data_IF_689294121077
#
_entry.id   IF_689294121077
#
_cell.length_a   1.000
_cell.length_b   1.000
_cell.length_c   1.000
_cell.angle_alpha   90.00
_cell.angle_beta   90.00
_cell.angle_gamma   90.00
#
_symmetry.space_group_name_H-M   'P 1'
#
loop_
_entity.id
_entity.type
_entity.pdbx_description
1 polymer ?
#
# COMPACT_ATOMS: atom_id res chain seq x y z
N UNK A 1 -3.59 18.49 -9.38
CA UNK A 1 -4.15 16.75 -10.00
C UNK A 1 -3.57 17.13 -11.41
N UNK A 2 -3.71 17.80 -12.90
CA UNK A 2 -2.96 17.29 -14.09
C UNK A 2 -2.00 16.58 -14.23
N UNK A 3 -1.05 16.53 -13.28
CA UNK A 3 0.28 16.66 -13.18
C UNK A 3 0.16 14.76 -12.97
N UNK A 4 -0.80 14.54 -12.46
CA UNK A 4 -0.86 12.99 -12.17
C UNK A 4 -1.44 12.42 -13.60
N UNK A 5 -2.19 13.14 -14.52
CA UNK A 5 -2.23 12.81 -15.69
C UNK A 5 -1.27 11.77 -16.76
N UNK A 6 -0.34 12.36 -16.42
CA UNK A 6 0.79 12.31 -16.98
C UNK A 6 1.75 10.74 -16.16
N UNK A 7 1.44 10.79 -14.88
CA UNK A 7 2.32 9.65 -14.27
C UNK A 7 0.99 8.42 -14.60
N UNK A 8 -0.88 8.27 -14.80
CA UNK A 8 -1.23 7.80 -15.12
C UNK A 8 -0.67 6.91 -16.48
N UNK A 9 -0.50 8.22 -17.46
CA UNK A 9 -0.15 7.40 -18.54
C UNK A 9 1.30 6.67 -18.62
N UNK A 10 2.09 7.14 -18.00
CA UNK A 10 3.26 6.22 -17.55
C UNK A 10 3.40 4.74 -17.06
N UNK A 11 2.30 4.84 -16.16
CA UNK A 11 1.68 3.50 -15.20
C UNK A 11 0.67 2.69 -16.35
N UNK A 12 0.16 2.75 -17.57
CA UNK A 12 -0.49 2.19 -18.04
C UNK A 12 -1.57 2.31 -17.46
N UNK A 13 -2.54 3.25 -16.33
CA UNK A 13 -3.42 3.15 -15.61
C UNK A 13 -4.59 2.85 -16.27
N UNK A 14 -5.04 3.42 -17.24
CA UNK A 14 -6.21 3.60 -18.25
C UNK A 14 -6.39 2.01 -18.52
N UNK A 15 -5.59 1.27 -18.92
CA UNK A 15 -5.88 -0.09 -19.37
C UNK A 15 -5.78 -1.06 -18.04
N UNK A 16 -5.56 -0.60 -16.96
CA UNK A 16 -5.80 -1.84 -15.84
C UNK A 16 -7.03 -0.84 -15.08
N UNK A 17 -7.64 0.00 -15.24
CA UNK A 17 -9.13 0.49 -15.06
C UNK A 17 -9.96 -0.33 -15.45
N UNK A 18 -9.63 0.03 -17.11
CA UNK A 18 -10.70 -1.05 -18.16
C UNK A 18 -10.36 -2.46 -17.78
N UNK A 19 -9.64 -3.25 -17.33
CA UNK A 19 -9.12 -4.37 -17.32
C UNK A 19 -10.03 -4.64 -15.82
N UNK A 20 -10.05 -4.22 -15.00
CA UNK A 20 -10.84 -3.98 -13.52
C UNK A 20 -12.50 -3.66 -13.84
N UNK A 21 -13.07 -3.23 -14.98
CA UNK A 21 -14.03 -2.85 -15.20
C UNK A 21 -14.77 -3.57 -16.26
N UNK A 22 -13.86 -4.03 -16.80
CA UNK A 22 -14.21 -5.31 -17.97
C UNK A 22 -15.16 -4.38 -19.22
N UNK A 23 -14.64 -3.06 -19.23
CA UNK A 23 -15.59 -1.90 -20.10
C UNK A 23 -14.07 -1.63 -21.49
N UNK A 24 -14.67 -0.96 -22.38
CA UNK A 24 -14.03 -0.41 -23.36
C UNK A 24 -13.52 0.90 -23.14
N UNK A 25 -13.09 2.15 -23.90
CA UNK A 25 -12.51 3.26 -24.57
C UNK A 25 -14.03 4.09 -24.09
N UNK A 26 -15.54 3.57 -24.45
CA UNK A 26 -16.34 4.23 -25.03
C UNK A 26 -16.95 4.52 -23.65
N UNK A 27 -16.74 3.56 -22.89
CA UNK A 27 -17.69 3.34 -21.36
C UNK A 27 -17.39 3.99 -20.65
N UNK A 28 -18.56 4.97 -19.70
CA UNK A 28 -18.75 5.61 -18.87
C UNK A 28 -17.72 5.25 -17.69
N UNK A 29 -17.88 3.80 -16.97
CA UNK A 29 -17.50 2.96 -15.76
C UNK A 29 -15.68 3.47 -15.79
N UNK A 30 -15.07 3.31 -16.75
CA UNK A 30 -13.80 3.35 -16.47
C UNK A 30 -13.78 5.05 -16.12
N UNK A 31 -14.00 5.64 -16.56
CA UNK A 31 -13.81 6.93 -16.17
C UNK A 31 -14.45 7.43 -14.64
N UNK A 32 -15.60 6.91 -14.48
CA UNK A 32 -15.74 6.94 -12.84
C UNK A 32 -14.89 6.48 -11.85
N UNK A 33 -14.29 4.99 -12.55
CA UNK A 33 -13.18 4.51 -11.44
C UNK A 33 -12.07 5.40 -11.83
N UNK A 34 -11.36 6.26 -12.76
CA UNK A 34 -10.59 7.24 -12.81
C UNK A 34 -10.67 8.23 -12.24
N UNK A 35 -12.08 8.85 -11.72
CA UNK A 35 -12.49 9.75 -10.88
C UNK A 35 -12.16 9.18 -9.10
N UNK A 36 -12.36 7.69 -8.94
CA UNK A 36 -12.25 7.62 -7.47
C UNK A 36 -11.06 7.62 -7.48
N UNK A 37 -9.45 7.28 -8.33
CA UNK A 37 -8.07 7.37 -7.98
C UNK A 37 -7.79 8.56 -8.04
N UNK A 38 -8.29 9.90 -8.63
CA UNK A 38 -8.30 11.06 -8.71
C UNK A 38 -8.56 11.23 -7.17
N UNK A 39 -9.64 11.13 -6.94
CA UNK A 39 -10.50 10.99 -5.28
C UNK A 39 -9.61 10.49 -4.36
N UNK A 40 -8.92 9.60 -4.56
CA UNK A 40 -8.22 8.96 -3.49
C UNK A 40 -6.57 9.88 -3.18
N UNK A 41 -6.09 10.81 -4.63
CA UNK A 41 -4.87 11.55 -4.47
C UNK A 41 -5.01 12.25 -3.76
N UNK A 42 -6.19 13.27 -3.78
CA UNK A 42 -6.83 14.10 -3.09
C UNK A 42 -7.01 13.83 -1.80
N UNK A 43 -6.94 13.01 -0.98
CA UNK A 43 -7.02 12.28 0.01
C UNK A 43 -8.67 13.11 0.66
N UNK A 44 -9.74 12.55 -0.53
CA UNK A 44 -10.94 12.55 -0.19
C UNK A 44 -11.55 11.53 -0.36
N UNK A 45 -11.88 10.97 1.24
CA UNK A 45 -12.02 9.92 1.70
C UNK A 45 -13.44 9.45 1.81
N UNK A 46 -14.11 10.42 1.39
CA UNK A 46 -15.73 10.39 1.77
C UNK A 46 -16.83 9.63 0.32
N UNK A 47 -17.10 8.70 0.46
CA UNK A 47 -18.07 8.36 -0.77
C UNK A 47 -19.19 9.38 -0.96
N UNK A 48 -19.36 10.06 0.44
CA UNK A 48 -20.29 11.47 0.03
C UNK A 48 -19.41 12.75 -0.22
N UNK A 49 -19.88 12.84 -1.92
CA UNK A 49 -18.80 13.98 -2.01
C UNK A 49 -18.93 15.44 -1.02
N UNK A 50 -17.83 15.83 -0.69
CA UNK A 50 -17.30 17.04 -0.04
C UNK A 50 -17.27 17.94 -1.14
N UNK A 51 -17.62 19.63 -0.63
CA UNK A 51 -17.79 20.86 -1.34
C UNK A 51 -16.56 21.03 -2.26
N UNK A 52 -15.45 20.16 -2.07
CA UNK A 52 -13.91 20.71 -2.37
C UNK A 52 -13.83 20.23 -3.51
N UNK A 53 -14.67 19.00 -4.46
CA UNK A 53 -14.63 18.39 -5.61
C UNK A 53 -15.27 18.43 -6.24
N UNK A 54 -16.27 20.00 -6.49
CA UNK A 54 -17.60 20.51 -6.92
C UNK A 54 -16.62 21.16 -7.96
N UNK A 55 -15.69 21.59 -8.31
CA UNK A 55 -15.16 22.12 -9.33
C UNK A 55 -15.03 21.85 -10.69
N UNK A 56 -15.54 22.91 -11.77
CA UNK A 56 -15.92 22.76 -13.00
C UNK A 56 -14.43 21.65 -13.81
N UNK A 57 -13.01 21.75 -13.42
CA UNK A 57 -12.08 20.84 -13.83
C UNK A 57 -12.12 19.52 -13.25
N UNK A 58 -12.37 19.22 -12.26
CA UNK A 58 -12.22 18.10 -11.74
C UNK A 58 -13.00 16.61 -12.70
N UNK A 59 -14.42 16.99 -13.08
CA UNK A 59 -14.79 16.14 -14.01
C UNK A 59 -14.15 15.95 -15.26
N UNK A 60 -13.97 17.21 -15.94
CA UNK A 60 -12.97 17.37 -17.65
C UNK A 60 -11.76 16.32 -17.26
N UNK A 61 -11.21 16.48 -15.85
CA UNK A 61 -10.15 15.43 -15.72
C UNK A 61 -10.09 14.55 -15.62
N UNK A 62 -11.49 13.73 -15.65
CA UNK A 62 -11.62 12.39 -15.82
C UNK A 62 -12.48 11.93 -17.30
N UNK A 63 -12.38 12.89 -17.96
CA UNK A 63 -13.40 12.64 -19.03
C UNK A 63 -14.99 12.83 -18.97
N UNK A 64 -15.40 13.22 -17.48
CA UNK A 64 -17.13 13.33 -17.40
C UNK A 64 -17.58 14.48 -17.75
N UNK A 65 -18.57 14.87 -17.90
CA UNK A 65 -19.00 15.98 -18.72
C UNK A 65 -20.40 16.26 -17.60
N UNK A 66 -20.55 15.30 -16.48
CA UNK A 66 -21.45 15.41 -15.69
C UNK A 66 -20.80 15.23 -14.24
N UNK A 67 -21.36 15.53 -13.12
CA UNK A 67 -21.37 15.30 -11.90
C UNK A 67 -21.44 13.58 -11.52
N UNK A 68 -20.48 12.82 -10.66
CA UNK A 68 -20.60 11.40 -9.96
C UNK A 68 -21.75 11.25 -9.25
N UNK A 69 -22.52 10.63 -8.68
CA UNK A 69 -23.57 10.58 -7.81
C UNK A 69 -22.95 9.66 -6.72
N UNK A 70 -22.92 9.72 -5.37
CA UNK A 70 -22.43 8.63 -4.43
C UNK A 70 -23.00 7.26 -4.47
N UNK A 71 -24.27 7.05 -5.68
CA UNK A 71 -24.98 6.11 -5.77
C UNK A 71 -24.48 5.43 -7.67
N UNK A 72 -23.39 5.65 -8.32
CA UNK A 72 -23.29 5.89 -8.96
C UNK A 72 -21.88 4.71 -8.77
N UNK A 73 -20.99 5.73 -8.02
CA UNK A 73 -20.15 4.73 -7.55
C UNK A 73 -20.10 3.60 -6.73
N UNK A 74 -21.21 3.62 -5.77
CA UNK A 74 -21.74 2.40 -5.05
C UNK A 74 -21.72 1.17 -6.09
N UNK A 75 -22.63 1.63 -6.81
CA UNK A 75 -22.97 0.38 -7.98
C UNK A 75 -22.20 -0.05 -8.46
N UNK A 76 -20.99 0.82 -9.21
CA UNK A 76 -19.54 0.75 -9.80
C UNK A 76 -19.04 -0.26 -8.80
N UNK A 77 -18.47 -0.05 -8.16
CA UNK A 77 -17.99 -0.71 -6.81
C UNK A 77 -18.31 -1.81 -6.33
N UNK A 78 -19.98 -2.22 -6.02
CA UNK A 78 -20.84 -3.28 -5.84
C UNK A 78 -20.57 -4.07 -7.25
N UNK A 79 -20.57 -4.09 -8.28
CA UNK A 79 -20.98 -4.62 -9.89
C UNK A 79 -19.29 -5.55 -9.96
N UNK A 80 -18.41 -5.13 -9.81
CA UNK A 80 -17.04 -5.12 -9.87
C UNK A 80 -16.62 -6.45 -8.60
N UNK A 81 -16.06 -7.85 -8.84
CA UNK A 81 -15.74 -8.81 -7.91
C UNK A 81 -14.65 -8.63 -6.86
N UNK A 82 -13.94 -8.95 -6.14
CA UNK A 82 -12.74 -9.06 -4.79
C UNK A 82 -11.53 -10.14 -6.23
N UNK A 83 -11.65 -10.65 -6.83
CA UNK A 83 -11.41 -11.26 -7.60
C UNK A 83 -10.73 -10.32 -9.32
N UNK A 84 -11.53 -9.87 -9.28
CA UNK A 84 -10.99 -7.91 -10.07
C UNK A 84 -9.94 -7.31 -9.54
N UNK A 85 -10.94 -6.96 -8.43
CA UNK A 85 -9.66 -5.91 -7.54
C UNK A 85 -8.74 -6.15 -7.21
N UNK A 86 -8.51 -8.04 -6.96
CA UNK A 86 -7.31 -8.58 -6.69
C UNK A 86 -6.38 -8.72 -8.03
N UNK A 87 -6.94 -8.90 -9.10
CA UNK A 87 -6.39 -9.05 -10.45
C UNK A 87 -5.85 -7.93 -10.63
N UNK A 88 -6.25 -6.37 -10.88
CA UNK A 88 -5.76 -5.24 -10.70
C UNK A 88 -4.47 -5.05 -9.67
N UNK A 89 -5.25 -5.35 -8.49
CA UNK A 89 -3.72 -5.06 -7.10
C UNK A 89 -2.46 -5.94 -8.31
N UNK A 90 -2.53 -7.50 -8.30
CA UNK A 90 -1.59 -8.08 -9.16
C UNK A 90 -0.89 -7.34 -10.25
N UNK A 91 -1.19 -7.18 -10.87
CA UNK A 91 -1.05 -6.67 -12.70
C UNK A 91 -0.64 -4.76 -11.69
N UNK A 92 -1.13 -4.14 -10.93
CA UNK A 92 -0.55 -2.87 -10.54
C UNK A 92 1.14 -2.99 -10.38
N UNK A 93 1.03 -3.83 -9.52
CA UNK A 93 2.54 -4.71 -8.86
C UNK A 93 3.29 -5.34 -9.64
N UNK A 94 3.21 -6.01 -10.88
CA UNK A 94 3.94 -6.65 -11.55
C UNK A 94 4.39 -5.08 -12.07
N UNK A 95 3.73 -4.05 -13.05
CA UNK A 95 3.80 -3.04 -13.52
C UNK A 95 4.65 -2.09 -12.73
N UNK A 96 4.63 -1.90 -11.13
CA UNK A 96 5.82 -0.97 -10.06
C UNK A 96 6.80 -2.04 -10.49
N UNK A 97 6.61 -2.90 -10.31
CA UNK A 97 8.45 -4.02 -9.97
C UNK A 97 8.91 -3.85 -11.44
N UNK A 98 7.98 -3.40 -12.69
CA UNK A 98 9.15 -3.00 -13.43
C UNK A 98 9.60 -2.01 -13.96
N UNK A 99 8.72 -1.20 -13.03
CA UNK A 99 9.26 0.73 -12.86
C UNK A 99 10.16 0.89 -11.93
N UNK A 100 11.00 -0.23 -11.43
CA UNK A 100 11.66 0.03 -10.25
C UNK A 100 11.11 0.33 -9.14
N UNK A 101 10.11 0.48 -8.30
CA UNK A 101 9.53 0.69 -7.51
C UNK A 101 9.27 -0.23 -6.20
N UNK A 102 10.40 -1.08 -6.00
CA UNK A 102 10.36 -2.24 -4.99
C UNK A 102 11.67 -2.48 -5.18
N UNK A 103 12.18 -2.76 -4.12
CA UNK A 103 13.56 -3.66 -4.17
C UNK A 103 13.26 -5.15 -3.98
N UNK A 104 12.62 -5.23 -3.32
CA UNK A 104 11.47 -6.88 -3.14
C UNK A 104 12.25 -7.54 -2.09
N UNK A 105 13.35 -7.40 -1.11
CA UNK A 105 14.50 -8.18 -0.66
C UNK A 105 13.70 -8.34 0.84
N UNK A 106 13.11 -7.16 1.29
CA UNK A 106 12.90 -7.26 2.86
C UNK A 106 10.96 -6.43 2.78
N UNK A 107 9.88 -7.62 2.35
CA UNK A 107 8.39 -7.11 2.62
C UNK A 107 8.36 -7.30 4.05
N UNK A 108 7.41 -6.49 4.64
CA UNK A 108 6.74 -6.44 5.82
C UNK A 108 5.44 -6.43 5.58
N UNK A 109 4.56 -7.13 6.52
CA UNK A 109 3.35 -7.51 6.53
C UNK A 109 2.69 -7.50 8.07
N UNK A 110 1.68 -6.20 7.47
CA UNK A 110 1.01 -6.16 9.03
C UNK A 110 0.09 -5.87 8.95
N UNK A 111 -1.34 -6.17 9.84
CA UNK A 111 -2.46 -6.39 10.01
C UNK A 111 -3.21 -4.54 10.39
N UNK A 112 -3.25 -4.15 9.33
CA UNK A 112 -3.94 -2.33 9.35
C UNK A 112 -5.50 -2.62 10.08
N UNK A 113 -5.65 -1.91 11.65
CA UNK A 113 -6.89 -2.05 12.09
C UNK A 113 -7.94 -0.96 11.68
N UNK A 114 -8.93 -0.75 11.10
CA UNK A 114 -9.46 -0.03 10.67
C UNK A 114 -11.10 -0.03 11.70
N UNK A 115 -11.18 1.17 12.39
CA UNK A 115 -12.26 1.57 13.41
C UNK A 115 -13.71 1.38 12.61
N UNK A 116 -14.48 0.66 12.98
CA UNK A 116 -15.91 0.65 12.22
C UNK A 116 -16.84 1.08 13.30
N UNK A 117 -17.74 1.78 12.83
CA UNK A 117 -18.95 2.47 13.82
C UNK A 117 -20.50 1.85 13.81
N UNK A 118 -20.17 0.87 12.54
CA UNK A 118 -21.13 -0.07 12.35
C UNK A 118 -21.92 -0.96 13.82
N UNK A 119 -23.40 -1.04 13.04
CA UNK A 119 -24.14 -1.20 14.54
C UNK A 119 -24.33 -2.73 14.27
N UNK A 120 -23.88 -3.52 13.64
CA UNK A 120 -23.20 -4.87 13.38
C UNK A 120 -22.45 -5.85 14.07
N UNK A 121 -22.91 -6.78 14.64
CA UNK A 121 -22.13 -7.88 15.57
C UNK A 121 -20.79 -7.88 14.99
N UNK A 122 -19.19 -7.53 15.61
CA UNK A 122 -18.03 -7.63 14.78
C UNK A 122 -17.34 -7.96 16.12
N UNK A 123 -16.18 -8.41 15.41
CA UNK A 123 -14.76 -8.79 16.34
C UNK A 123 -14.62 -7.34 17.09
N UNK A 124 -14.07 -7.41 18.65
CA UNK A 124 -13.74 -6.48 19.07
C UNK A 124 -11.86 -6.31 19.37
N UNK A 125 -11.28 -5.39 18.79
CA UNK A 125 -10.07 -5.69 19.30
C UNK A 125 -9.54 -4.03 19.63
N UNK A 126 -8.52 -4.02 20.32
CA UNK A 126 -7.90 -2.77 20.77
C UNK A 126 -7.12 -2.21 19.31
N UNK A 127 -6.99 -0.87 19.16
CA UNK A 127 -5.97 -0.66 18.50
C UNK A 127 -5.04 -0.53 18.78
N UNK A 128 -5.01 0.22 19.68
CA UNK A 128 -3.32 0.30 21.22
C UNK A 128 -3.66 -0.29 22.08
N UNK A 129 -2.54 -0.50 23.03
CA UNK A 129 -2.89 -1.81 24.08
C UNK A 129 -3.53 -0.85 25.32
N UNK A 130 -3.48 0.69 25.21
CA UNK A 130 -3.73 1.51 26.24
C UNK A 130 -5.54 1.79 25.99
N UNK A 131 -6.06 1.77 24.71
CA UNK A 131 -7.50 1.78 24.16
C UNK A 131 -8.21 1.03 24.41
N UNK A 132 -9.80 1.08 24.47
CA UNK A 132 -10.87 0.42 25.08
C UNK A 132 -11.22 -0.56 23.75
N UNK A 133 -11.48 -1.42 23.80
CA UNK A 133 -11.82 -2.65 22.41
C UNK A 133 -12.87 -2.02 21.86
N UNK A 134 -12.45 -2.01 20.58
CA UNK A 134 -13.92 -1.09 19.03
C UNK A 134 -13.92 -2.79 18.42
N UNK A 135 -15.17 -2.11 17.58
CA UNK A 135 -15.01 -2.64 16.26
C UNK A 135 -14.35 -2.41 15.10
N UNK A 136 -13.50 -3.56 14.77
CA UNK A 136 -12.64 -3.03 14.11
C UNK A 136 -12.17 -3.99 12.11
N UNK A 137 -12.67 -3.68 10.96
CA UNK A 137 -12.24 -3.98 10.36
C UNK A 137 -10.61 -4.23 9.94
N UNK A 138 -10.03 -5.36 9.95
CA UNK A 138 -8.57 -6.04 9.31
C UNK A 138 -8.57 -5.49 7.92
N UNK A 139 -7.54 -5.40 7.61
CA UNK A 139 -6.71 -5.01 6.15
C UNK A 139 -5.78 -5.61 6.59
N UNK A 140 -4.57 -6.38 5.30
CA UNK A 140 -3.80 -6.71 5.21
C UNK A 140 -2.60 -5.61 4.52
N UNK A 141 -1.68 -5.63 4.60
CA UNK A 141 -0.77 -5.04 3.69
C UNK A 141 0.39 -5.63 3.49
N UNK A 142 0.99 -5.93 2.17
CA UNK A 142 2.41 -6.49 2.00
C UNK A 142 3.29 -5.05 1.52
N UNK A 143 4.42 -4.22 2.04
CA UNK A 143 5.14 -3.29 1.76
C UNK A 143 6.51 -3.91 1.72
N UNK A 144 6.76 -3.39 0.79
CA UNK A 144 8.45 -3.22 -0.12
C UNK A 144 9.37 -2.68 1.25
N UNK A 145 9.50 -2.55 3.02
CA UNK A 145 10.16 -1.84 3.45
C UNK A 145 11.29 -1.25 2.57
N UNK A 146 12.14 -1.23 1.79
CA UNK A 146 13.33 -0.83 1.76
C UNK A 146 12.73 0.48 0.60
N UNK A 147 11.61 0.46 0.15
CA UNK A 147 11.09 1.76 -0.66
C UNK A 147 9.86 2.57 0.17
N UNK A 148 9.73 1.70 1.07
CA UNK A 148 7.97 2.05 1.59
C UNK A 148 7.27 2.50 0.66
N UNK A 149 7.37 1.35 -0.19
CA UNK A 149 5.97 0.97 -1.11
C UNK A 149 4.66 -0.21 -1.09
N UNK A 150 3.77 0.19 -0.79
CA UNK A 150 2.94 -1.05 -1.03
C UNK A 150 2.86 -1.50 -1.76
N UNK A 151 2.80 -2.93 -1.97
CA UNK A 151 2.84 -3.81 -2.97
C UNK A 151 1.39 -4.31 -2.83
N UNK A 152 0.26 -4.48 -2.28
CA UNK A 152 -1.17 -4.96 -2.35
C UNK A 152 -1.63 -4.98 -0.70
N UNK A 153 -2.91 -5.33 -0.34
CA UNK A 153 -3.59 -5.15 0.61
C UNK A 153 -4.80 -6.86 0.11
N UNK A 154 -4.72 -7.10 1.70
CA UNK A 154 -5.92 -8.16 1.73
C UNK A 154 -6.82 -7.85 2.95
N UNK A 155 -7.92 -8.09 2.38
CA UNK A 155 -9.26 -7.63 3.55
C UNK A 155 -9.79 -8.89 4.58
N UNK A 156 -9.74 -9.19 5.91
CA UNK A 156 -9.80 -10.28 6.51
C UNK A 156 -11.37 -10.13 6.86
N UNK A 157 -12.08 -11.22 6.88
CA UNK A 157 -13.50 -10.94 7.08
C UNK A 157 -14.07 -12.50 8.29
N UNK A 158 -15.39 -12.66 8.71
CA UNK A 158 -15.26 -13.77 9.57
C UNK A 158 -15.06 -15.17 8.74
N UNK A 159 -15.20 -15.24 7.54
CA UNK A 159 -14.85 -15.87 6.92
C UNK A 159 -12.87 -16.68 6.31
N UNK A 160 -12.53 -15.24 6.78
CA UNK A 160 -11.03 -15.18 6.51
C UNK A 160 -10.00 -14.58 7.61
N UNK A 161 -9.90 -15.43 7.98
CA UNK A 161 -8.56 -15.51 9.41
C UNK A 161 -7.55 -14.95 8.71
N UNK A 162 -6.43 -14.24 9.83
CA UNK A 162 -5.43 -13.81 9.86
C UNK A 162 -4.40 -14.94 8.84
N UNK A 163 -4.06 -16.25 8.87
CA UNK A 163 -3.42 -17.16 8.24
C UNK A 163 -4.11 -17.21 6.66
N UNK A 164 -5.16 -17.12 6.70
CA UNK A 164 -5.22 -16.96 5.23
C UNK A 164 -5.55 -15.94 4.59
N UNK A 165 -5.41 -14.83 5.31
CA UNK A 165 -5.51 -13.74 4.15
C UNK A 165 -4.04 -13.03 4.07
N UNK A 166 -3.02 -13.97 4.60
CA UNK A 166 -1.49 -13.47 4.55
C UNK A 166 -0.95 -14.59 3.63
N UNK A 167 -1.83 -15.49 3.38
CA UNK A 167 -1.48 -16.75 2.11
C UNK A 167 -2.05 -16.48 1.43
N UNK A 168 -3.11 -15.95 1.13
CA UNK A 168 -3.73 -14.81 -0.34
C UNK A 168 -2.72 -13.53 -0.94
N UNK A 169 -2.52 -12.95 0.08
CA UNK A 169 -1.59 -11.79 -0.13
C UNK A 169 -0.25 -12.28 -0.10
N UNK A 170 0.88 -13.30 0.04
CA UNK A 170 1.49 -13.49 -0.40
C UNK A 170 1.75 -14.10 -1.72
N UNK A 171 0.37 -14.23 -1.99
CA UNK A 171 0.27 -14.83 -3.69
C UNK A 171 0.71 -13.23 -4.76
N UNK A 172 0.55 -12.52 -3.97
CA UNK A 172 0.90 -10.87 -4.69
C UNK A 172 1.77 -10.92 -4.88
N UNK A 173 3.04 -10.96 -3.49
CA UNK A 173 3.94 -10.67 -3.60
C UNK A 173 4.94 -11.90 -4.12
N UNK A 174 4.88 -12.37 -4.20
CA UNK A 174 5.24 -13.56 -5.70
C UNK A 174 5.96 -13.41 -6.66
N UNK A 175 5.15 -11.84 -7.22
CA UNK A 175 4.63 -11.29 -8.58
C UNK A 175 6.08 -10.18 -8.36
N UNK A 176 6.71 -9.80 -7.15
CA UNK A 176 7.40 -8.95 -6.71
C UNK A 176 8.98 -9.57 -6.67
N UNK A 177 9.29 -10.92 -5.88
CA UNK A 177 10.59 -11.48 -5.00
C UNK A 177 9.65 -12.64 -4.71
N UNK A 178 9.98 -13.98 -5.46
CA UNK A 178 9.22 -15.22 -4.64
C UNK A 178 10.19 -15.53 -3.48
N UNK A 179 11.73 -15.22 -3.59
CA UNK A 179 12.37 -15.42 -2.14
C UNK A 179 13.11 -14.65 -1.18
N UNK A 180 11.96 -13.46 -1.32
CA UNK A 180 11.90 -12.58 -0.05
C UNK A 180 11.67 -12.50 1.19
N UNK A 181 12.73 -12.27 2.04
CA UNK A 181 12.01 -11.98 3.43
C UNK A 181 10.73 -11.24 4.05
N UNK A 182 10.02 -12.16 4.74
CA UNK A 182 8.80 -11.67 5.08
C UNK A 182 9.33 -11.32 6.07
N UNK A 183 8.39 -9.86 6.74
CA UNK A 183 9.07 -9.52 8.06
C UNK A 183 6.93 -9.55 8.52
N UNK A 184 6.60 -10.36 9.91
CA UNK A 184 5.52 -10.38 10.45
C UNK A 184 5.42 -9.79 11.90
N UNK A 185 4.33 -9.36 12.28
CA UNK A 185 3.71 -9.06 13.59
C UNK A 185 3.21 -10.44 14.14
N UNK A 186 3.70 -10.56 15.63
CA UNK A 186 3.27 -11.76 16.63
C UNK A 186 1.76 -12.54 16.35
N UNK A 187 0.66 -11.27 15.40
CA UNK A 187 -0.08 -11.97 15.23
C UNK A 187 -0.50 -13.21 14.35
N UNK A 188 0.65 -13.08 13.41
CA UNK A 188 1.59 -14.15 12.47
C UNK A 188 2.02 -15.66 12.79
N UNK A 189 2.06 -15.71 14.45
CA UNK A 189 2.84 -16.61 15.34
C UNK A 189 1.88 -17.92 15.11
N UNK A 190 1.40 -18.15 14.04
CA UNK A 190 0.65 -19.34 13.23
C UNK A 190 1.10 -21.22 13.03
N UNK A 191 1.43 -21.68 13.76
CA UNK A 191 1.66 -22.91 13.12
C UNK A 191 1.27 -23.27 11.22
N UNK A 192 -0.01 -23.14 11.16
CA UNK A 192 -0.33 -22.62 9.94
C UNK A 192 0.21 -22.38 8.49
N UNK A 193 0.30 -21.13 9.29
CA UNK A 193 1.10 -19.47 8.01
C UNK A 193 2.46 -20.48 8.79
N UNK A 194 3.22 -20.82 9.44
CA UNK A 194 4.27 -21.19 9.20
C UNK A 194 5.04 -22.47 8.29
N UNK A 195 4.02 -23.33 8.33
CA UNK A 195 4.03 -24.70 7.64
C UNK A 195 3.88 -24.41 6.40
N UNK A 196 2.54 -23.58 5.61
CA UNK A 196 2.22 -23.14 3.96
C UNK A 196 3.62 -22.51 3.81
N UNK A 197 3.86 -21.14 4.57
CA UNK A 197 5.46 -20.81 3.89
C UNK A 197 6.48 -21.62 3.81
N UNK A 198 6.84 -22.59 4.48
CA UNK A 198 8.03 -23.70 4.74
C UNK A 198 7.61 -24.65 3.76
N UNK A 199 6.46 -24.97 3.01
CA UNK A 199 6.13 -26.10 2.48
C UNK A 199 5.68 -26.24 0.99
N UNK A 200 5.32 -24.29 0.89
CA UNK A 200 4.62 -24.04 -0.33
C UNK A 200 4.97 -23.13 -1.26
N UNK A 201 5.90 -22.13 -0.69
CA UNK A 201 6.94 -21.13 -0.91
C UNK A 201 8.70 -21.21 -0.88
N UNK A 202 9.13 -20.35 -1.37
CA UNK A 202 10.72 -19.84 -1.71
C UNK A 202 10.89 -19.03 -0.36
N UNK A 203 9.87 -18.15 0.16
CA UNK A 203 9.78 -17.11 1.29
C UNK A 203 10.71 -17.18 2.80
N UNK A 204 11.21 -16.92 2.89
CA UNK A 204 11.61 -16.57 4.26
C UNK A 204 11.14 -15.72 5.11
N UNK A 205 10.81 -16.29 6.48
CA UNK A 205 9.64 -15.64 7.09
C UNK A 205 10.57 -15.39 8.63
N UNK A 206 10.62 -14.20 9.19
CA UNK A 206 10.93 -13.68 10.45
C UNK A 206 9.68 -13.07 11.11
N UNK A 207 9.10 -14.08 12.18
CA UNK A 207 8.03 -13.12 13.45
C UNK A 207 8.55 -13.50 14.63
N UNK A 208 8.01 -12.76 15.18
CA UNK A 208 8.08 -12.86 17.04
C UNK A 208 7.17 -13.75 17.70
N UNK A 209 7.58 -14.67 18.19
CA UNK A 209 6.91 -15.75 18.81
C UNK A 209 6.16 -14.80 19.89
N UNK A 210 4.25 -15.92 20.20
CA UNK A 210 3.68 -15.63 21.02
C UNK A 210 4.33 -16.15 22.68
N UNK A 211 4.50 -14.63 23.66
CA UNK A 211 4.99 -15.60 24.65
C UNK A 211 3.94 -15.85 25.91
N UNK A 212 4.10 -17.23 25.58
CA UNK A 212 3.14 -18.82 26.18
C UNK A 212 4.07 -18.73 27.36
N UNK A 213 3.63 -19.74 28.31
CA UNK A 213 4.37 -20.46 29.05
C UNK A 213 5.31 -21.59 28.88
N UNK A 214 5.36 -21.88 27.65
CA UNK A 214 6.25 -23.09 26.99
C UNK A 214 7.63 -22.27 26.47
N UNK A 215 7.21 -20.73 25.91
CA UNK A 215 8.65 -20.34 25.70
C UNK A 215 8.99 -19.64 26.46
N UNK A 216 8.62 -19.10 27.38
CA UNK A 216 9.23 -18.54 28.81
C UNK A 216 10.34 -19.65 29.14
N UNK A 217 9.91 -20.63 29.56
CA UNK A 217 10.78 -21.79 29.97
C UNK A 217 11.63 -22.14 29.08
N UNK A 218 11.57 -22.06 27.28
CA UNK A 218 12.86 -22.04 26.65
C UNK A 218 13.70 -20.96 27.08
N UNK A 219 13.20 -19.74 27.04
CA UNK A 219 13.85 -18.52 26.95
C UNK A 219 15.15 -18.45 28.23
N UNK A 220 13.95 -19.16 28.99
CA UNK A 220 15.13 -19.00 31.05
C UNK A 220 15.96 -20.27 30.95
N UNK A 221 15.74 -21.46 29.88
CA UNK A 221 16.67 -22.73 30.23
C UNK A 221 17.76 -22.54 29.35
N UNK A 222 17.65 -21.57 28.32
CA UNK A 222 18.99 -21.78 26.98
C UNK A 222 20.51 -21.20 27.66
N UNK A 223 21.02 -21.26 26.92
CA UNK A 223 22.61 -20.54 27.07
C UNK A 223 22.83 -19.60 26.20
N UNK A 224 22.62 -18.24 26.61
CA UNK A 224 23.04 -17.07 26.26
C UNK A 224 24.08 -16.56 25.39
N UNK A 225 24.72 -16.54 24.54
CA UNK A 225 25.98 -16.11 23.90
C UNK A 225 25.67 -14.46 23.90
N UNK A 226 26.64 -13.48 24.55
CA UNK A 226 26.82 -11.86 24.62
C UNK A 226 27.42 -11.63 23.47
N UNK A 227 26.43 -10.71 22.82
CA UNK A 227 26.97 -10.11 21.00
C UNK A 227 27.81 -8.48 21.95
N UNK A 228 26.62 -7.80 22.86
CA UNK A 228 27.27 -6.67 23.23
C UNK A 228 26.84 -6.72 24.90
N UNK A 229 27.26 -5.40 25.19
CA UNK A 229 27.12 -4.88 26.45
C UNK A 229 25.35 -4.75 26.92
N UNK A 230 24.78 -5.43 27.80
CA UNK A 230 23.29 -5.44 28.16
C UNK A 230 22.40 -6.40 26.94
N UNK A 231 22.98 -7.07 25.69
CA UNK A 231 22.28 -7.89 24.86
C UNK A 231 23.07 -8.86 24.59
N UNK A 232 22.22 -10.06 24.47
CA UNK A 232 22.77 -11.27 23.89
C UNK A 232 21.54 -12.27 23.34
N UNK A 233 22.43 -13.00 22.68
CA UNK A 233 21.62 -14.04 22.14
C UNK A 233 21.54 -15.65 22.36
N UNK A 234 20.46 -16.33 21.70
CA UNK A 234 20.43 -17.99 22.05
C UNK A 234 19.87 -18.45 20.85
N UNK A 235 19.87 -19.93 20.03
CA UNK A 235 18.99 -20.18 19.41
C UNK A 235 18.98 -21.81 19.33
N UNK A 236 17.41 -22.67 19.08
CA UNK A 236 17.36 -23.84 19.03
C UNK A 236 16.48 -24.06 18.01
N UNK A 237 16.35 -25.26 18.15
CA UNK A 237 14.98 -26.05 16.82
C UNK A 237 14.13 -25.83 17.66
N UNK A 238 12.81 -25.40 17.17
CA UNK A 238 11.55 -25.24 18.42
C UNK A 238 10.82 -25.64 16.88
N UNK A 239 9.45 -26.75 17.57
CA UNK A 239 8.60 -27.22 16.81
C UNK A 239 7.11 -26.84 17.68
N UNK A 240 6.36 -26.50 17.02
CA UNK A 240 4.92 -26.66 17.38
C UNK A 240 4.00 -27.88 18.25
N UNK A 241 3.35 -27.83 19.21
CA UNK A 241 2.60 -28.95 19.76
C UNK A 241 2.50 -30.36 18.50
N UNK A 242 2.77 -31.80 18.70
CA UNK A 242 2.13 -32.80 18.53
C UNK A 242 2.78 -32.36 17.02
N UNK A 243 4.05 -31.76 16.55
CA UNK A 243 4.88 -31.72 15.15
C UNK A 243 5.63 -32.16 15.52
N UNK A 244 6.44 -32.82 14.00
CA UNK A 244 7.51 -33.44 13.94
C UNK A 244 8.44 -32.40 13.26
N UNK A 245 8.19 -31.49 12.66
CA UNK A 245 8.77 -30.28 11.90
C UNK A 245 9.31 -29.31 13.06
N UNK A 246 10.56 -29.04 12.85
CA UNK A 246 11.36 -28.05 13.04
C UNK A 246 11.80 -26.54 12.62
N UNK A 247 11.59 -25.63 13.48
CA UNK A 247 11.84 -24.44 13.02
C UNK A 247 12.94 -23.83 13.45
N UNK A 248 13.94 -23.11 13.18
CA UNK A 248 14.65 -22.14 14.21
C UNK A 248 13.87 -20.98 14.84
N UNK A 249 14.37 -21.24 16.23
CA UNK A 249 13.44 -20.37 16.97
C UNK A 249 15.15 -19.46 17.90
N UNK A 250 14.94 -18.21 17.12
CA UNK A 250 15.89 -17.24 18.13
C UNK A 250 15.22 -16.57 18.81
N UNK A 251 16.12 -16.91 20.02
CA UNK A 251 15.51 -16.03 21.82
C UNK A 251 16.74 -14.64 22.01
N UNK A 252 16.39 -13.50 22.18
CA UNK A 252 17.26 -12.37 22.56
C UNK A 252 16.66 -12.00 24.26
N UNK A 253 17.95 -11.43 24.73
CA UNK A 253 17.69 -11.11 26.17
C UNK A 253 18.54 -9.43 25.97
N UNK A 254 17.36 -9.17 26.31
CA UNK A 254 17.79 -7.12 27.07
C UNK A 254 18.62 -7.17 28.32
N UNK A 255 19.13 -6.46 29.10
CA UNK A 255 19.31 -6.06 30.36
C UNK A 255 21.18 -6.72 30.89
N UNK A 256 21.02 -6.06 31.70
CA UNK A 256 22.87 -6.35 32.47
C UNK A 256 22.54 -7.37 33.58
N UNK A 257 21.67 -7.44 34.33
CA UNK A 257 21.56 -8.21 35.56
C UNK A 257 20.33 -9.35 35.35
N UNK A 258 20.25 -10.63 36.15
CA UNK A 258 19.08 -11.27 36.14
C UNK A 258 17.76 -10.50 36.39
N UNK A 259 17.82 -9.42 37.02
CA UNK A 259 16.35 -8.98 37.70
C UNK A 259 15.84 -7.78 36.74
N UNK A 260 16.56 -7.30 35.36
CA UNK A 260 16.33 -6.41 34.56
C UNK A 260 16.28 -7.68 33.10
N UNK A 261 16.17 -8.11 33.54
CA UNK A 261 16.24 -9.03 31.29
C UNK A 261 14.69 -9.18 31.22
N UNK A 262 14.79 -8.77 29.98
CA UNK A 262 13.55 -8.99 29.24
C UNK A 262 14.05 -9.55 27.93
N UNK A 263 13.11 -10.81 27.71
CA UNK A 263 13.31 -11.67 26.87
C UNK A 263 12.58 -11.55 25.43
N UNK A 264 12.61 -11.61 24.28
CA UNK A 264 12.33 -11.87 23.32
C UNK A 264 12.32 -13.11 21.86
N UNK A 265 11.43 -13.64 22.10
CA UNK A 265 11.79 -14.84 20.87
C UNK A 265 11.22 -14.52 19.34
N UNK A 266 11.98 -15.33 18.57
CA UNK A 266 11.51 -14.67 17.23
C UNK A 266 11.84 -16.25 16.75
N UNK A 267 10.85 -16.13 15.48
CA UNK A 267 10.79 -17.71 14.66
C UNK A 267 10.86 -17.37 13.56
N UNK A 268 11.90 -17.80 12.99
CA UNK A 268 12.51 -17.81 11.40
C UNK A 268 12.62 -19.07 10.41
N UNK A 269 12.83 -18.96 9.32
CA UNK A 269 13.00 -19.88 8.29
C UNK A 269 14.09 -19.90 7.42
N UNK A 270 14.55 -18.18 7.67
CA UNK A 270 16.11 -18.11 7.46
C UNK A 270 17.38 -18.12 7.78
N UNK A 271 17.88 -18.65 7.07
CA UNK A 271 19.47 -19.06 7.27
C UNK A 271 20.81 -17.72 7.92
N UNK A 272 20.09 -16.88 7.95
CA UNK A 272 20.90 -15.62 8.08
C UNK A 272 21.24 -15.38 9.50
N UNK A 273 22.32 -14.62 9.46
CA UNK A 273 23.08 -14.40 10.96
C UNK A 273 21.96 -13.91 11.61
N UNK A 274 21.80 -13.84 12.99
CA UNK A 274 20.85 -13.96 14.52
C UNK A 274 20.94 -12.10 14.49
N UNK A 275 22.37 -11.49 14.16
CA UNK A 275 22.17 -10.25 14.12
C UNK A 275 21.76 -9.09 12.94
N UNK A 276 21.66 -9.91 12.18
CA UNK A 276 21.55 -9.14 10.88
C UNK A 276 19.77 -9.37 10.78
N UNK A 277 19.10 -11.17 11.74
CA UNK A 277 17.84 -10.66 11.39
C UNK A 277 17.24 -9.90 12.48
N UNK A 278 18.00 -9.75 13.48
CA UNK A 278 17.44 -8.77 14.60
C UNK A 278 17.52 -7.49 14.38
N UNK A 279 18.76 -7.21 13.96
CA UNK A 279 19.09 -5.24 14.63
C UNK A 279 18.76 -4.74 12.95
N UNK A 280 19.12 -5.79 11.42
CA UNK A 280 18.90 -4.77 10.56
C UNK A 280 17.64 -5.05 10.12
N UNK A 281 17.65 -6.80 9.79
CA UNK A 281 16.16 -6.84 9.05
C UNK A 281 15.15 -6.68 9.82
N UNK A 282 14.76 -7.12 11.36
CA UNK A 282 13.41 -6.91 12.22
C UNK A 282 13.24 -5.41 12.12
N UNK A 283 13.96 -4.47 11.94
CA UNK A 283 13.93 -3.08 12.45
C UNK A 283 12.71 -2.39 10.97
N UNK A 284 12.83 -2.78 10.32
CA UNK A 284 12.70 -2.25 8.63
C UNK A 284 11.21 -3.01 8.76
N UNK A 285 10.51 -3.49 9.59
CA UNK A 285 8.63 -3.92 9.70
C UNK A 285 8.19 -2.74 9.58
N UNK A 286 8.92 -1.61 10.63
CA UNK A 286 8.31 -0.14 10.96
C UNK A 286 8.14 0.34 10.32
N UNK A 287 8.46 0.04 8.64
CA UNK A 287 8.20 1.15 8.12
C UNK A 287 6.48 0.97 7.44
N UNK A 288 6.31 -0.03 7.36
CA UNK A 288 4.51 -0.21 7.43
C UNK A 288 3.75 1.30 8.05
N UNK A 289 4.14 1.05 9.36
CA UNK A 289 3.55 2.26 10.07
C UNK A 289 3.81 3.52 9.73
N UNK A 290 4.98 4.07 8.70
CA UNK A 290 5.46 4.96 8.36
C UNK A 290 4.58 5.47 7.02
N UNK A 291 4.24 4.26 6.46
CA UNK A 291 3.31 4.26 5.29
C UNK A 291 1.93 4.74 5.54
N UNK A 292 1.82 4.15 6.14
CA UNK A 292 0.12 4.41 7.03
C UNK A 292 -0.06 5.70 7.42
N UNK A 293 0.97 6.63 8.15
CA UNK A 293 1.36 8.33 8.61
C UNK A 293 1.45 8.90 7.29
N UNK A 294 2.42 8.51 6.35
CA UNK A 294 2.25 8.39 4.97
C UNK A 294 1.10 9.45 3.77
N UNK A 295 0.98 7.94 3.63
CA UNK A 295 -0.21 7.71 2.91
C UNK A 295 -1.62 7.21 3.08
N UNK A 296 -1.68 6.93 4.08
CA UNK A 296 -3.13 6.25 4.84
C UNK A 296 -4.05 7.18 4.37
N UNK A 297 -4.14 8.23 4.23
CA UNK A 297 -5.71 9.50 4.26
C UNK A 297 -5.68 9.13 2.64
N UNK A 298 -5.49 8.95 1.84
CA UNK A 298 -5.24 8.35 0.47
C UNK A 298 -6.90 7.33 -0.11
N UNK A 299 -6.84 6.97 1.44
CA UNK A 299 -8.42 5.71 1.48
C UNK A 299 -8.20 4.40 2.18
N UNK A 300 -6.75 4.37 2.64
CA UNK A 300 -6.83 3.01 3.63
C UNK A 300 -6.69 2.52 4.63
N UNK A 301 -7.37 4.40 5.60
CA UNK A 301 -7.53 4.24 6.82
C UNK A 301 -9.25 4.55 7.41
N UNK A 302 -10.18 4.14 6.02
CA UNK A 302 -11.13 4.17 6.24
C UNK A 302 -11.89 3.06 5.55
N UNK A 303 -12.65 2.52 6.58
CA UNK A 303 -14.04 1.54 6.12
C UNK A 303 -15.70 2.02 6.25
N UNK A 304 -16.05 2.14 5.32
CA UNK A 304 -17.81 2.56 5.48
C UNK A 304 -18.42 1.44 5.16
N UNK A 305 -18.07 0.46 4.54
CA UNK A 305 -18.89 -0.62 4.39
C UNK A 305 -18.49 -1.74 5.10
N UNK A 306 -19.57 -3.01 4.37
CA UNK A 306 -18.91 -4.13 4.55
C UNK A 306 -19.05 -5.20 3.31
N UNK A 307 -19.33 -4.51 2.76
CA UNK A 307 -19.11 -4.83 1.21
C UNK A 307 -17.73 -4.98 0.82
N UNK A 308 -17.26 -6.50 0.53
CA UNK A 308 -15.88 -6.73 0.29
C UNK A 308 -15.43 -6.12 -0.99
N UNK A 309 -16.44 -6.28 -2.12
CA UNK A 309 -16.24 -5.83 -3.41
C UNK A 309 -16.18 -4.63 -3.28
N UNK A 310 -16.95 -3.44 -2.56
CA UNK A 310 -16.99 -1.87 -2.57
C UNK A 310 -15.41 -1.85 -2.15
N UNK A 311 -15.03 -2.42 -0.98
CA UNK A 311 -13.87 -2.49 -0.11
C UNK A 311 -12.38 -2.72 -0.75
N UNK A 312 -12.91 -3.71 -1.20
CA UNK A 312 -11.44 -3.97 -2.74
C UNK A 312 -11.43 -3.24 -3.24
N UNK A 313 -12.23 -3.04 -4.49
CA UNK A 313 -12.27 -2.19 -5.51
C UNK A 313 -11.79 -0.57 -4.93
N UNK A 314 -12.36 0.11 -4.09
CA UNK A 314 -11.75 1.25 -3.26
C UNK A 314 -10.59 1.06 -3.13
N UNK A 315 -10.06 0.43 -2.51
CA UNK A 315 -8.33 0.02 -1.97
C UNK A 315 -7.74 -0.22 -3.08
N UNK A 316 -8.01 -0.93 -4.00
CA UNK A 316 -7.09 -0.98 -5.47
C UNK A 316 -7.14 -0.05 -5.59
N UNK A 317 -8.11 0.94 -6.22
CA UNK A 317 -7.61 1.90 -6.84
C UNK A 317 -7.39 3.89 -6.64
N UNK A 318 -7.03 3.27 -4.79
CA UNK A 318 -6.33 4.03 -4.13
C UNK A 318 -4.82 3.41 -4.11
N UNK A 319 -4.82 2.38 -4.56
CA UNK A 319 -3.06 1.89 -4.53
C UNK A 319 -2.47 2.17 -6.22
N UNK A 320 -3.85 2.18 -7.27
CA UNK A 320 -3.40 2.57 -8.13
C UNK A 320 -2.75 4.50 -7.95
N UNK A 321 -4.02 5.24 -7.40
CA UNK A 321 -3.76 6.46 -6.69
C UNK A 321 -2.11 6.76 -6.51
N UNK A 322 -1.49 5.99 -5.03
CA UNK A 322 -0.87 5.67 -4.51
C UNK A 322 0.48 5.87 -5.23
N UNK A 323 0.41 4.90 -6.52
CA UNK A 323 1.85 4.49 -7.12
C UNK A 323 1.93 5.85 -8.50
N UNK A 324 0.88 6.56 -8.84
CA UNK A 324 0.81 7.53 -9.65
C UNK A 324 1.34 9.11 -9.15
N UNK A 325 0.97 8.81 -7.08
CA UNK A 325 1.20 10.17 -6.61
C UNK A 325 3.33 9.87 -6.48
N UNK A 326 3.63 8.45 -6.28
CA UNK A 326 5.13 8.01 -5.94
C UNK A 326 5.97 8.43 -7.42
N UNK A 327 5.34 8.18 -8.21
CA UNK A 327 6.05 9.07 -9.43
C UNK A 327 6.08 10.43 -9.29
N UNK A 328 5.23 11.29 -9.08
CA UNK A 328 4.75 12.57 -9.33
C UNK A 328 6.06 12.60 -8.22
N UNK A 329 6.32 12.14 -6.43
CA UNK A 329 6.94 12.69 -5.54
C UNK A 329 8.41 12.01 -6.33
N UNK A 330 8.58 11.27 -7.14
CA UNK A 330 10.09 11.06 -7.61
C UNK A 330 11.02 11.90 -8.32
N UNK A 331 10.08 12.99 -9.31
CA UNK A 331 10.30 14.16 -10.06
C UNK A 331 10.41 15.86 -9.08
N UNK A 332 10.09 15.50 -8.27
CA UNK A 332 10.29 16.28 -7.25
C UNK A 332 11.41 16.87 -6.52
N UNK A 333 11.94 17.91 -6.68
CA UNK A 333 13.59 17.68 -5.41
C UNK A 333 13.17 17.70 -4.41
N UNK A 334 14.17 17.55 -3.15
CA UNK A 334 14.58 17.66 -2.09
C UNK A 334 14.36 19.18 -1.31
N UNK A 335 13.31 19.29 -0.19
CA UNK A 335 13.01 18.17 0.66
C UNK A 335 11.54 17.80 0.16
N UNK A 336 10.68 18.36 -0.82
CA UNK A 336 9.63 18.26 -1.56
C UNK A 336 9.32 16.45 -1.81
N UNK A 337 10.01 16.22 -2.29
CA UNK A 337 9.56 14.64 -2.73
C UNK A 337 9.10 14.01 -1.11
N UNK A 338 9.50 14.52 -0.12
CA UNK A 338 8.59 13.83 1.17
C UNK A 338 7.99 14.34 2.00
N UNK A 339 7.05 15.52 1.14
CA UNK A 339 5.64 15.58 1.11
C UNK A 339 4.69 13.94 1.39
N UNK A 340 3.88 14.36 2.64
CA UNK A 340 2.97 13.00 2.85
C UNK A 340 1.97 13.39 1.36
N UNK A 341 0.80 12.53 1.61
CA UNK A 341 -0.36 12.95 0.68
C UNK A 341 -1.17 13.67 1.46
N UNK A 342 -1.69 14.24 2.16
CA UNK A 342 -2.48 15.37 2.44
C UNK A 342 -1.55 16.65 2.01
N UNK A 343 -0.14 16.62 2.31
CA UNK A 343 0.44 18.03 2.04
C UNK A 343 0.49 18.05 0.61
N UNK A 344 0.61 16.84 -0.11
CA UNK A 344 0.74 16.92 -2.04
C UNK A 344 -0.31 17.72 -2.42
N UNK A 345 -1.58 17.04 -1.67
CA UNK A 345 -3.30 17.41 -1.87
C UNK A 345 -3.41 18.69 -1.78
N UNK A 346 -2.53 19.47 -0.88
CA UNK A 346 -3.61 20.63 -0.38
C UNK A 346 -2.45 21.94 -0.81
N UNK A 347 -1.01 21.13 -0.82
CA UNK A 347 -0.16 22.39 -1.48
C UNK A 347 0.03 22.33 -2.88
N UNK A 348 0.39 20.96 -3.62
CA UNK A 348 -0.11 20.98 -5.24
C UNK A 348 -0.66 21.01 -5.58
N UNK A 349 -2.03 20.03 -5.32
CA UNK A 349 -3.16 19.69 -6.31
C UNK A 349 -4.29 20.55 -6.11
N UNK A 350 -4.15 21.32 -5.19
CA UNK A 350 -5.36 22.45 -5.24
C UNK A 350 -4.90 23.72 -4.66
N UNK A 351 -3.81 24.12 -4.94
CA UNK A 351 -3.16 25.62 -4.73
C UNK A 351 -2.44 26.14 -6.12
N UNK A 352 -2.47 25.61 -7.02
CA UNK A 352 -1.79 25.95 -8.37
C UNK A 352 -2.84 26.69 -9.05
N UNK A 353 -3.25 27.76 -9.50
CA UNK A 353 -3.89 28.60 -10.06
C UNK A 353 -3.60 28.65 -11.14
N UNK A 354 -4.71 28.59 -12.55
CA UNK A 354 -4.29 28.45 -13.73
C UNK A 354 -5.83 27.92 -15.16
N UNK A 355 -5.77 28.64 -16.01
CA UNK A 355 -6.49 27.95 -17.24
C UNK A 355 -6.05 26.78 -17.81
N UNK A 356 -7.22 26.38 -17.81
CA UNK A 356 -7.69 25.50 -19.20
C UNK A 356 -7.76 25.81 -20.75
N UNK A 357 -7.09 25.35 -21.40
CA UNK A 357 -7.41 25.71 -23.00
C UNK A 357 -7.58 24.83 -23.84
N UNK A 358 -8.57 24.27 -24.88
CA UNK A 358 -8.12 23.72 -25.75
C UNK A 358 -7.62 24.06 -27.14
N UNK A 359 -6.21 23.76 -27.69
CA UNK A 359 -5.75 23.98 -28.94
C UNK A 359 -5.43 22.99 -30.12
N UNK A 360 -6.79 22.64 -30.97
CA UNK A 360 -6.41 21.86 -31.95
C UNK A 360 -6.97 20.35 -30.74
N UNK A 361 -5.96 19.08 -31.35
CA UNK A 361 -5.81 18.44 -30.62
C UNK A 361 -4.96 18.29 -28.83
N UNK A 362 -4.79 19.35 -28.48
CA UNK A 362 -4.04 19.52 -27.03
C UNK A 362 -4.89 20.35 -25.97
N UNK A 363 -4.95 19.31 -24.97
CA UNK A 363 -5.47 20.46 -23.75
C UNK A 363 -4.33 21.23 -23.28
N UNK A 364 -4.17 22.40 -23.01
CA UNK A 364 -2.77 23.18 -21.98
C UNK A 364 -3.70 23.57 -21.54
N UNK A 365 -2.80 22.93 -20.26
CA UNK A 365 -2.89 24.12 -18.96
C UNK A 365 -1.63 24.98 -18.68
N UNK A 366 -2.22 26.44 -18.14
CA UNK A 366 -1.21 27.27 -17.83
C UNK A 366 -1.62 27.14 -16.52
N UNK A 367 -0.18 27.68 -15.70
CA UNK A 367 0.04 27.50 -14.66
C UNK A 367 0.64 28.74 -14.38
N UNK A 368 -0.41 29.41 -13.22
CA UNK A 368 0.02 31.15 -13.01
C UNK A 368 1.21 31.54 -11.34
N UNK A 369 1.30 30.16 -10.96
CA UNK A 369 1.40 30.75 -9.44
C UNK A 369 2.61 29.12 -8.85
N UNK A 370 2.49 28.40 -9.87
CA UNK A 370 3.59 27.42 -10.11
C UNK A 370 4.94 27.79 -8.99
N UNK A 371 5.16 27.43 -7.73
CA UNK A 371 6.67 27.46 -7.35
C UNK A 371 7.65 27.00 -8.07
N UNK A 372 8.33 27.51 -8.26
CA UNK A 372 9.91 27.30 -9.14
C UNK A 372 10.94 26.50 -8.62
N UNK A 373 11.02 25.81 -7.16
CA UNK A 373 11.57 25.04 -5.97
C UNK A 373 10.73 23.78 -6.57
N UNK A 374 9.91 23.48 -7.30
CA UNK A 374 9.40 22.44 -7.14
C UNK A 374 9.65 21.55 -8.72
N UNK A 375 10.36 22.61 -9.81
CA UNK A 375 10.59 22.12 -10.79
C UNK A 375 9.63 21.87 -11.68
N UNK A 376 8.34 21.95 -11.73
CA UNK A 376 7.13 21.80 -12.17
C UNK A 376 7.51 22.04 -13.96
N UNK A 377 8.00 23.02 -14.31
CA UNK A 377 8.50 23.33 -15.85
C UNK A 377 8.64 22.52 -16.57
N UNK A 378 10.04 22.28 -15.62
CA UNK A 378 11.36 21.46 -16.37
C UNK A 378 10.84 19.70 -16.42
N UNK A 379 10.18 19.54 -15.93
CA UNK A 379 9.15 18.18 -16.25
C UNK A 379 8.15 18.23 -16.55
N UNK A 380 7.30 18.45 -16.67
CA UNK A 380 5.86 18.94 -17.27
C UNK A 380 6.22 19.61 -18.58
N UNK A 381 6.70 21.08 -19.07
CA UNK A 381 6.62 21.32 -20.34
C UNK A 381 7.13 20.83 -21.50
N UNK A 382 6.19 21.07 -22.76
CA UNK A 382 6.58 20.31 -24.07
C UNK A 382 6.54 18.81 -23.83
N UNK A 383 5.21 18.61 -23.11
CA UNK A 383 4.52 17.28 -22.82
C UNK A 383 4.86 16.09 -23.55
N UNK A 384 4.21 16.67 -24.80
CA UNK A 384 3.74 15.70 -25.77
C UNK A 384 5.11 15.32 -26.49
N UNK A 385 6.42 15.75 -27.03
CA UNK A 385 7.25 15.61 -27.32
C UNK A 385 7.77 14.69 -26.38
N UNK A 386 8.06 14.83 -24.83
CA UNK A 386 8.87 14.07 -24.15
C UNK A 386 8.35 12.85 -23.89
N UNK A 387 6.99 12.59 -23.87
CA UNK A 387 5.90 10.86 -23.75
C UNK A 387 6.76 10.22 -25.25
N UNK A 388 6.47 10.89 -26.42
CA UNK A 388 7.30 9.88 -27.52
C UNK A 388 8.72 9.66 -27.53
N UNK A 389 9.24 10.67 -26.85
CA UNK A 389 10.72 10.11 -26.71
C UNK A 389 11.18 9.15 -25.30
N UNK A 390 10.12 8.73 -24.35
CA UNK A 390 9.68 8.13 -23.44
C UNK A 390 9.28 6.96 -24.20
N UNK A 391 8.83 6.63 -25.33
CA UNK A 391 7.92 5.71 -25.76
C UNK A 391 6.55 5.61 -25.40
N UNK A 392 6.10 6.46 -25.00
CA UNK A 392 4.57 6.26 -24.17
C UNK A 392 3.71 7.58 -25.38
N UNK A 393 2.59 6.59 -25.63
CA UNK A 393 1.73 7.39 -26.52
C UNK A 393 0.88 8.58 -25.69
N UNK A 394 1.11 9.99 -26.14
CA UNK A 394 0.64 11.37 -25.51
C UNK A 394 -0.68 11.64 -25.56
N UNK A 395 -1.70 10.32 -26.45
CA UNK A 395 -3.16 10.75 -26.65
C UNK A 395 -3.86 10.08 -24.94
N UNK A 396 -4.63 10.80 -24.49
CA UNK A 396 -5.02 10.61 -23.52
C UNK A 396 -6.61 9.72 -23.43
N UNK A 397 -7.03 8.41 -23.33
CA UNK A 397 -7.64 7.69 -24.08
C UNK A 397 -8.79 8.21 -22.57
N UNK A 398 -9.15 8.29 -22.27
CA UNK A 398 -10.12 8.88 -21.12
C UNK A 398 -10.53 9.97 -21.34
N UNK A 399 -9.44 10.91 -22.10
CA UNK A 399 -10.08 12.70 -22.44
C UNK A 399 -10.01 12.51 -24.10
N UNK A 400 -10.63 11.49 -24.40
CA UNK A 400 -10.94 10.97 -25.92
C UNK A 400 -9.80 11.40 -27.23
N UNK A 401 -8.85 10.69 -26.48
CA UNK A 401 -7.35 11.35 -27.28
C UNK A 401 -6.90 12.34 -27.11
N UNK A 402 -7.22 13.25 -26.72
CA UNK A 402 -6.88 15.17 -26.47
C UNK A 402 -5.64 14.97 -25.97
N UNK A 403 -4.19 15.29 -26.21
CA UNK A 403 -3.01 15.44 -25.63
C UNK A 403 -3.24 16.31 -24.49
N UNK A 404 -2.22 16.50 -23.78
CA UNK A 404 -1.70 17.49 -22.30
C UNK A 404 -0.25 17.90 -22.82
N UNK A 405 -0.27 19.40 -22.61
CA UNK A 405 0.83 20.27 -22.11
C UNK A 405 0.57 20.92 -21.03
N UNK A 406 1.62 21.91 -20.72
CA UNK A 406 1.66 22.56 -19.71
C UNK A 406 2.70 23.91 -19.87
N UNK A 407 1.77 25.26 -19.89
CA UNK A 407 2.56 26.32 -19.85
C UNK A 407 2.98 26.87 -18.19
N UNK A 408 4.10 27.53 -18.25
CA UNK A 408 4.11 28.11 -16.63
C UNK A 408 4.40 29.75 -16.95
N UNK A 409 3.93 30.67 -16.18
CA UNK A 409 3.68 31.78 -16.22
C UNK A 409 4.34 32.35 -15.28
#
# INVERSE_FOLDING_TARGET
>A
LWFLVVEHLRLGSWDLIKGYTGCSDADIEPRIAMQLVNESAMCSNRVRKSNYIAHQGFELLNGLGFLVTDQQVHDLLNKHTVSQAESLQETLAAIRHNNGHYQGNLIAIDPHRIVSTTQRIMPQKKKQPEEPSRKVLQTFFALDTQTGQPIGCGIGSPGVNTTKATIELLNMVKTVNKNALILADKEHFTENLVRDIDQNSDFELLIPAISTERIRKIERSLTYQRQWAGYATAEMMFNFEKRKEKYRLICQREGETTKDYVYKSFLTLSNKPIIELLCDCYQERWSIEEFFNFDGAMGFDRASTFNLNVRYGKMSLALLAQAATYELRKKLPKPYNRWNSIHLAQALFTKIDGDIRVEDDTIIITCYNAPDELNLQNNYQNLPARLKSEGINPQIPWLYNFKLDFRFK
#
